data_IF_719886777997
#
_entry.id   IF_719886777997
#
_cell.length_a   1.000
_cell.length_b   1.000
_cell.length_c   1.000
_cell.angle_alpha   90.00
_cell.angle_beta   90.00
_cell.angle_gamma   90.00
#
_symmetry.space_group_name_H-M   'P 1'
#
loop_
_entity.id
_entity.type
_entity.pdbx_description
1 polymer ?
#
# COMPACT_ATOMS: atom_id res chain seq x y z
N UNK A 1 15.62 -15.40 -10.97
CA UNK A 1 15.62 -14.98 -10.02
C UNK A 1 15.06 -14.16 -10.45
N UNK A 2 15.00 -14.04 -10.07
CA UNK A 2 14.57 -12.62 -10.76
C UNK A 2 13.87 -12.27 -9.42
N UNK A 3 14.54 -11.51 -9.34
CA UNK A 3 14.56 -10.64 -8.36
C UNK A 3 13.47 -9.93 -8.23
N UNK A 4 11.96 -9.78 -8.92
CA UNK A 4 11.34 -8.89 -8.83
C UNK A 4 11.11 -8.82 -7.33
N UNK A 5 11.02 -7.07 -7.18
CA UNK A 5 10.86 -6.50 -5.97
C UNK A 5 9.31 -6.87 -6.17
N UNK A 6 8.38 -7.05 -5.16
CA UNK A 6 7.03 -7.34 -4.43
C UNK A 6 6.85 -5.95 -3.84
N UNK A 7 5.97 -5.64 -4.93
CA UNK A 7 5.26 -4.16 -4.57
C UNK A 7 3.81 -4.33 -3.20
N UNK A 8 3.57 -5.38 -3.36
CA UNK A 8 1.99 -6.08 -2.75
C UNK A 8 2.28 -5.93 -1.36
N UNK A 9 3.92 -6.79 -1.67
CA UNK A 9 4.04 -7.44 0.07
C UNK A 9 4.92 -6.51 0.30
N UNK A 10 5.50 -5.52 -0.29
CA UNK A 10 5.90 -4.15 0.32
C UNK A 10 5.29 -3.06 1.13
N UNK A 11 3.83 -2.87 0.85
CA UNK A 11 3.57 -2.10 0.94
C UNK A 11 2.56 -2.36 2.02
N UNK A 12 2.36 -3.74 2.11
CA UNK A 12 1.59 -4.66 3.37
C UNK A 12 2.21 -4.69 4.56
N UNK A 13 3.44 -4.47 4.59
CA UNK A 13 4.33 -3.91 5.66
C UNK A 13 4.21 -2.57 6.22
N UNK A 14 4.33 -1.71 5.40
CA UNK A 14 3.95 -0.43 5.11
C UNK A 14 2.66 -0.31 5.94
N UNK A 15 1.86 -0.76 5.45
CA UNK A 15 0.17 -0.65 6.17
C UNK A 15 0.49 -0.67 7.31
N UNK A 16 0.97 -2.08 7.55
CA UNK A 16 0.94 -2.17 8.61
C UNK A 16 1.37 -1.51 10.05
N UNK A 17 2.50 -1.31 9.74
CA UNK A 17 3.48 -0.33 10.50
C UNK A 17 2.92 1.22 10.67
N UNK A 18 2.26 1.81 10.07
CA UNK A 18 2.12 3.24 9.59
C UNK A 18 0.54 3.36 9.48
N UNK A 19 -0.78 2.76 8.94
CA UNK A 19 -1.72 3.36 9.15
C UNK A 19 -2.94 2.46 9.55
N UNK A 20 -3.80 2.99 9.24
CA UNK A 20 -5.17 2.59 10.31
C UNK A 20 -5.90 1.73 9.06
N UNK A 21 -6.58 -0.24 9.35
CA UNK A 21 -7.31 -0.20 8.24
C UNK A 21 -8.65 -0.03 8.39
N UNK A 22 -9.14 0.33 9.58
CA UNK A 22 -10.64 0.71 10.05
C UNK A 22 -11.04 1.78 9.04
N UNK A 23 -10.71 2.91 8.80
CA UNK A 23 -11.14 3.52 7.67
C UNK A 23 -10.96 3.36 6.50
N UNK A 24 -10.26 2.52 6.50
CA UNK A 24 -10.08 2.49 4.60
C UNK A 24 -8.61 3.38 4.17
N UNK A 25 -8.58 3.78 3.49
CA UNK A 25 -7.35 4.93 2.70
C UNK A 25 -8.42 5.38 1.27
N UNK A 26 -7.77 7.05 1.20
CA UNK A 26 -8.01 7.23 0.31
C UNK A 26 -7.00 7.40 -0.50
N UNK A 27 -6.98 8.01 -2.15
CA UNK A 27 -5.71 8.48 -3.01
C UNK A 27 -4.78 9.50 -2.56
N UNK A 28 -4.88 10.54 -1.06
CA UNK A 28 -4.26 11.07 -0.51
C UNK A 28 -3.08 10.33 0.15
N UNK A 29 -3.92 9.33 0.83
CA UNK A 29 -3.25 8.35 1.54
C UNK A 29 -2.28 7.43 0.45
N UNK A 30 -2.41 7.24 -0.43
CA UNK A 30 -1.08 6.67 -1.40
C UNK A 30 -0.49 8.06 -1.86
N UNK A 31 -0.60 9.33 -2.12
CA UNK A 31 0.33 9.87 -2.58
C UNK A 31 1.01 10.04 -1.19
N UNK A 32 0.87 9.83 -0.15
CA UNK A 32 1.69 10.28 1.14
C UNK A 32 2.28 9.17 0.91
N UNK A 33 1.98 7.77 0.95
CA UNK A 33 2.58 6.71 1.11
C UNK A 33 3.85 6.45 0.04
N UNK A 34 3.47 7.32 -1.18
CA UNK A 34 4.52 6.93 -2.26
C UNK A 34 5.56 7.78 -1.86
N UNK A 35 5.10 9.51 -1.45
CA UNK A 35 6.14 9.79 -1.33
C UNK A 35 7.32 9.11 -0.03
N UNK A 36 6.82 9.12 0.88
CA UNK A 36 7.41 8.14 1.61
C UNK A 36 8.28 7.29 1.72
N UNK A 37 8.04 6.30 0.95
CA UNK A 37 8.59 5.20 0.13
C UNK A 37 9.95 5.64 -0.58
N UNK A 38 9.16 6.81 -1.52
CA UNK A 38 10.78 7.46 -2.10
C UNK A 38 11.87 8.12 -1.40
N UNK A 39 10.99 8.93 -0.52
CA UNK A 39 12.35 9.51 0.50
C UNK A 39 12.99 8.31 1.38
N UNK A 40 12.43 7.51 1.70
CA UNK A 40 13.00 6.73 3.05
C UNK A 40 13.90 5.28 2.35
N UNK A 41 12.86 4.98 1.14
CA UNK A 41 13.47 3.58 0.36
C UNK A 41 14.20 3.69 -1.02
N UNK A 42 13.77 4.73 -1.57
CA UNK A 42 14.50 5.31 -2.83
C UNK A 42 13.61 4.31 -3.84
N UNK A 43 12.49 4.21 -3.48
CA UNK A 43 11.77 3.28 -4.27
C UNK A 43 10.79 4.34 -5.07
N UNK A 44 10.96 4.30 -6.77
CA UNK A 44 9.71 5.72 -7.32
C UNK A 44 8.65 4.47 -7.46
N UNK A 45 7.46 4.99 -6.76
CA UNK A 45 5.84 4.11 -7.13
C UNK A 45 5.26 5.04 -7.83
N UNK A 46 3.96 4.14 -8.26
CA UNK A 46 3.47 5.52 -8.89
C UNK A 46 1.79 5.41 -7.74
N UNK A 47 0.61 6.58 -7.68
CA UNK A 47 0.69 6.75 -6.24
C UNK A 47 -0.50 5.89 -6.47
N UNK A 48 -1.23 6.18 -8.55
CA UNK A 48 -1.84 5.45 -8.45
C UNK A 48 -2.25 3.64 -8.32
N UNK A 49 -1.16 3.02 -8.41
CA UNK A 49 -0.92 2.01 -8.29
C UNK A 49 -0.93 1.65 -6.89
N UNK A 50 0.04 2.63 -5.94
CA UNK A 50 -0.38 1.99 -4.78
C UNK A 50 -1.69 2.37 -4.30
N UNK A 51 -2.55 3.09 -4.65
CA UNK A 51 -4.10 3.44 -4.38
C UNK A 51 -4.68 2.14 -4.46
N UNK A 52 -4.94 1.44 -5.63
CA UNK A 52 -5.46 -0.22 -6.31
C UNK A 52 -5.04 -0.67 -4.99
N UNK A 53 -3.94 -0.81 -4.63
CA UNK A 53 -3.24 -2.45 -3.86
C UNK A 53 -3.70 -1.65 -2.53
N UNK A 54 -3.92 -0.97 -2.28
CA UNK A 54 -4.28 -0.65 -0.54
C UNK A 54 -5.79 -0.93 -0.53
N UNK A 55 -6.27 -0.47 -2.03
CA UNK A 55 -8.20 -0.79 -2.11
C UNK A 55 -7.97 -2.89 -2.21
N UNK A 56 -7.22 -2.75 -2.70
CA UNK A 56 -7.47 -4.71 -3.10
C UNK A 56 -7.13 -5.35 -1.12
N UNK A 57 -6.15 -4.77 -0.67
CA UNK A 57 -6.07 -5.14 0.54
C UNK A 57 -7.06 -4.79 1.69
N UNK A 58 -7.67 -3.74 1.22
CA UNK A 58 -8.84 -3.35 2.79
C UNK A 58 -9.86 -4.05 2.01
N UNK A 59 -10.30 -4.68 0.73
CA UNK A 59 -11.38 -5.16 0.80
C UNK A 59 -11.46 -6.97 0.97
N UNK A 60 -9.84 -7.13 1.02
CA UNK A 60 -9.83 -8.00 1.29
C UNK A 60 -10.16 -8.80 2.60
N UNK A 61 -9.69 -7.97 3.66
CA UNK A 61 -10.13 -7.40 5.32
C UNK A 61 -11.62 -7.66 5.66
N UNK A 62 -11.95 -6.57 4.83
CA UNK A 62 -13.66 -6.75 5.03
C UNK A 62 -14.23 -7.58 5.06
N UNK A 63 -13.84 -8.56 3.50
CA UNK A 63 -14.97 -9.28 3.09
C UNK A 63 -14.70 -10.73 3.88
N UNK A 64 -14.64 -10.45 4.74
CA UNK A 64 -15.20 -11.50 5.14
C UNK A 64 -16.45 -12.89 5.56
N UNK A 65 -16.70 -12.71 5.33
CA UNK A 65 -17.85 -13.68 5.19
C UNK A 65 -17.89 -13.90 4.67
N UNK A 66 -18.24 -13.93 5.01
CA UNK A 66 -18.92 -15.06 5.03
C UNK A 66 -19.28 -15.30 4.81
#
# INVERSE_FOLDING_TARGET
MNSSFDLPAFLLGKLYDNMDWDDGWTLSDAIALAEDIRRYDGIDCDPQEIYEIMQEFHEQDADDED
#
